data_IF_023475272667
#
_entry.id   IF_023475272667
#
_cell.length_a   1.000
_cell.length_b   1.000
_cell.length_c   1.000
_cell.angle_alpha   90.00
_cell.angle_beta   90.00
_cell.angle_gamma   90.00
#
_symmetry.space_group_name_H-M   'P 1'
#
loop_
_entity.id
_entity.type
_entity.pdbx_description
1 polymer ?
#
# COMPACT_ATOMS: atom_id res chain seq x y z
N UNK A 1 13.91 21.94 -6.50
CA UNK A 1 13.12 21.70 -6.03
C UNK A 1 12.25 22.56 -4.90
N UNK A 2 13.08 23.24 -4.34
CA UNK A 2 11.68 24.32 -3.29
C UNK A 2 11.22 25.27 -3.82
N UNK A 3 11.47 26.09 -5.04
CA UNK A 3 10.23 27.01 -5.66
C UNK A 3 9.70 26.66 -6.27
N UNK A 4 9.22 25.17 -6.40
CA UNK A 4 8.08 25.04 -6.96
C UNK A 4 7.01 24.17 -5.50
N UNK A 5 7.62 24.29 -4.58
CA UNK A 5 6.62 24.37 -3.05
C UNK A 5 6.60 25.48 -2.51
N UNK A 6 7.15 26.58 -2.91
CA UNK A 6 6.74 28.09 -2.29
C UNK A 6 6.24 29.03 -3.61
N UNK A 7 5.99 28.27 -4.35
CA UNK A 7 5.22 29.42 -5.72
C UNK A 7 3.65 28.61 -5.88
N UNK A 8 3.63 27.05 -5.50
CA UNK A 8 1.94 27.45 -5.99
C UNK A 8 1.13 27.12 -5.24
N UNK A 9 0.40 27.80 -5.37
CA UNK A 9 -1.28 27.34 -3.90
C UNK A 9 -1.66 25.89 -3.67
N UNK A 10 -1.93 25.96 -2.57
CA UNK A 10 -2.67 24.32 -1.77
C UNK A 10 -3.90 24.22 -2.83
N UNK A 11 -4.57 24.98 -3.62
CA UNK A 11 -5.28 24.55 -3.92
C UNK A 11 -4.87 23.63 -5.41
N UNK A 12 -4.02 24.42 -6.14
CA UNK A 12 -3.81 24.22 -7.01
C UNK A 12 -2.49 22.53 -6.88
N UNK A 13 -1.73 22.32 -5.99
CA UNK A 13 -1.32 21.49 -5.64
C UNK A 13 -1.92 20.30 -5.41
N UNK A 14 -3.31 20.36 -4.56
CA UNK A 14 -3.92 19.53 -4.75
C UNK A 14 -4.77 19.16 -5.87
N UNK A 15 -5.21 20.20 -6.81
CA UNK A 15 -5.81 19.76 -8.50
C UNK A 15 -4.67 18.99 -9.17
N UNK A 16 -3.73 19.32 -9.11
CA UNK A 16 -2.62 18.33 -9.93
C UNK A 16 -2.41 17.42 -9.00
N UNK A 17 -2.38 16.90 -7.75
CA UNK A 17 -2.27 16.02 -7.07
C UNK A 17 -3.21 14.74 -7.78
N UNK A 18 -4.31 15.30 -7.45
CA UNK A 18 -5.70 14.46 -7.67
C UNK A 18 -5.75 14.17 -9.39
N UNK A 19 -5.26 15.22 -10.08
CA UNK A 19 -5.32 14.80 -12.01
C UNK A 19 -4.19 12.99 -11.52
N UNK A 20 -2.60 13.38 -11.23
CA UNK A 20 -1.98 12.04 -11.00
C UNK A 20 -2.19 11.36 -10.20
N UNK A 21 -3.15 10.86 -9.41
CA UNK A 21 -3.85 9.99 -8.82
C UNK A 21 -4.17 9.05 -9.08
N UNK A 22 -4.58 9.08 -10.31
CA UNK A 22 -4.64 8.18 -11.48
C UNK A 22 -3.82 7.26 -11.83
N UNK A 23 -2.46 7.59 -11.66
CA UNK A 23 -1.55 6.37 -11.33
C UNK A 23 -1.12 5.85 -9.88
N UNK A 24 -1.04 4.45 -9.79
CA UNK A 24 -1.25 4.17 -8.38
C UNK A 24 0.34 4.57 -7.48
N UNK A 25 -0.01 5.48 -6.38
CA UNK A 25 1.15 5.78 -5.75
C UNK A 25 2.09 4.69 -5.80
N UNK A 26 2.13 3.70 -5.45
CA UNK A 26 2.65 2.43 -5.18
C UNK A 26 3.77 2.16 -5.79
N UNK A 27 3.30 1.82 -7.24
CA UNK A 27 4.20 1.61 -7.91
C UNK A 27 5.37 3.06 -8.16
N UNK A 28 5.00 3.79 -7.92
CA UNK A 28 5.83 5.46 -7.65
C UNK A 28 7.23 5.41 -6.67
N UNK A 29 6.37 4.90 -4.98
CA UNK A 29 7.21 4.36 -4.65
C UNK A 29 8.39 3.47 -4.71
N UNK A 30 7.82 2.31 -5.29
CA UNK A 30 8.99 1.47 -5.46
C UNK A 30 10.06 1.34 -6.21
N UNK A 31 9.88 2.18 -7.61
CA UNK A 31 10.89 2.86 -8.29
C UNK A 31 11.83 3.82 -7.54
N UNK A 32 11.19 4.75 -6.96
CA UNK A 32 12.02 5.73 -5.68
C UNK A 32 12.57 5.91 -4.82
N UNK A 33 12.12 4.60 -3.96
CA UNK A 33 12.81 4.56 -2.53
C UNK A 33 13.52 3.22 -2.63
N UNK A 34 12.85 2.04 -3.74
CA UNK A 34 13.33 0.47 -3.53
C UNK A 34 12.22 -0.35 -2.89
N UNK A 35 12.19 -1.57 -3.20
CA UNK A 35 11.28 -2.43 -2.99
C UNK A 35 11.17 -2.91 -1.46
N UNK A 36 11.72 -3.16 -0.90
CA UNK A 36 11.61 -3.55 0.16
C UNK A 36 11.10 -2.33 1.45
N UNK A 37 12.00 -0.88 1.32
CA UNK A 37 11.14 -0.25 2.08
C UNK A 37 9.66 0.12 1.55
N UNK A 38 9.31 -0.15 0.25
CA UNK A 38 8.02 0.50 0.07
C UNK A 38 7.09 -0.76 0.67
N UNK A 39 7.65 -2.39 0.83
CA UNK A 39 6.96 -3.17 1.32
C UNK A 39 6.85 -3.06 2.71
N UNK A 40 8.10 -2.75 3.44
CA UNK A 40 7.22 -2.55 5.60
C UNK A 40 6.13 -1.13 4.79
N UNK A 41 6.22 0.09 4.39
CA UNK A 41 5.04 0.88 4.46
C UNK A 41 4.31 0.11 3.86
N UNK A 42 3.84 -0.53 3.14
CA UNK A 42 2.43 -1.33 2.31
C UNK A 42 1.97 -2.02 3.28
N UNK A 43 3.00 -3.01 4.44
CA UNK A 43 2.66 -3.87 5.60
C UNK A 43 1.50 -2.44 6.61
N UNK A 44 2.56 -1.72 7.06
CA UNK A 44 2.04 -0.67 7.93
C UNK A 44 0.95 -0.31 7.54
N UNK A 45 0.43 0.01 6.19
CA UNK A 45 -0.61 0.28 5.96
C UNK A 45 -1.63 -0.60 5.76
N UNK A 46 -1.47 -1.80 5.54
CA UNK A 46 -2.66 -2.78 5.96
C UNK A 46 -3.16 -3.21 7.57
N UNK A 47 -2.17 -3.77 7.98
CA UNK A 47 -2.12 -3.30 9.39
C UNK A 47 -3.19 -2.01 9.97
N UNK A 48 -3.05 -0.98 9.32
CA UNK A 48 -3.87 0.37 9.93
C UNK A 48 -5.41 -0.26 9.44
N UNK A 49 -5.01 -0.40 8.02
CA UNK A 49 -6.36 -0.77 7.29
C UNK A 49 -7.05 -1.83 8.02
N UNK A 50 -6.19 -3.03 8.47
CA UNK A 50 -7.03 -3.99 9.46
C UNK A 50 -7.43 -3.98 10.36
N UNK A 51 -6.30 -3.11 11.30
CA UNK A 51 -6.94 -2.84 12.88
C UNK A 51 -8.34 -1.96 12.69
N UNK A 52 -8.74 -0.72 12.18
CA UNK A 52 -9.85 0.20 11.75
C UNK A 52 -10.96 -0.52 11.29
N UNK A 53 -10.48 -1.81 10.32
CA UNK A 53 -11.80 -2.38 9.77
C UNK A 53 -12.23 -3.14 11.17
N UNK A 54 -11.42 -3.80 11.90
CA UNK A 54 -11.72 -4.77 13.15
C UNK A 54 -12.37 -4.05 13.88
N UNK A 55 -11.88 -2.53 13.98
CA UNK A 55 -12.86 -1.87 15.14
C UNK A 55 -13.97 -1.01 14.64
N UNK A 56 -14.14 -0.60 12.87
CA UNK A 56 -15.29 -0.63 12.70
C UNK A 56 -16.42 -1.94 12.73
N UNK A 57 -16.26 -3.40 12.73
CA UNK A 57 -16.99 -4.39 12.97
C UNK A 57 -17.04 -4.81 13.91
N UNK A 58 -16.06 -3.96 15.23
CA UNK A 58 -16.47 -4.35 17.06
C UNK A 58 -17.50 -3.37 17.02
N UNK A 59 -17.29 -2.08 16.55
CA UNK A 59 -18.80 -1.02 16.86
C UNK A 59 -20.15 -1.63 15.81
N UNK A 60 -19.82 -1.96 14.84
CA UNK A 60 -21.31 -2.50 13.79
C UNK A 60 -21.84 -3.77 14.02
N UNK A 61 -21.14 -4.33 14.48
CA UNK A 61 -21.60 -5.81 15.32
C UNK A 61 -22.64 -5.76 15.96
N UNK A 62 -22.21 -5.19 17.68
CA UNK A 62 -23.44 -4.72 18.48
C UNK A 62 -24.84 -4.18 17.40
N UNK A 63 -24.85 -3.29 16.75
CA UNK A 63 -25.94 -2.56 15.96
C UNK A 63 -26.23 -3.55 14.54
N UNK A 64 -25.40 -4.32 14.68
CA UNK A 64 -26.45 -5.55 13.63
C UNK A 64 -27.06 -6.53 14.26
N UNK A 65 -26.76 -6.92 15.49
CA UNK A 65 -27.25 -7.90 16.57
C UNK A 65 -28.58 -7.47 17.60
N UNK A 66 -28.83 -6.42 17.95
CA UNK A 66 -29.41 -5.33 18.32
C UNK A 66 -29.81 -4.12 17.58
N UNK A 67 -30.57 -4.48 16.28
CA UNK A 67 -31.07 -3.14 15.55
C UNK A 67 -31.90 -2.37 16.53
N UNK A 68 -32.00 -0.68 16.32
CA UNK A 68 -32.53 0.32 16.59
C UNK A 68 -34.22 -0.45 16.73
N UNK A 69 -35.40 -0.57 17.36
CA UNK A 69 -36.57 -0.64 17.68
C UNK A 69 -37.55 0.80 17.27
N UNK A 70 -38.18 0.60 16.16
CA UNK A 70 -39.20 2.31 16.34
C UNK A 70 -40.13 1.95 17.36
N UNK A 71 -40.09 3.24 17.96
CA UNK A 71 -41.14 3.48 18.80
C UNK A 71 -42.69 3.59 18.23
N UNK A 72 -42.76 4.32 16.95
CA UNK A 72 -43.66 4.93 16.75
C UNK A 72 -45.13 3.94 15.73
N UNK A 73 -44.58 2.88 14.98
CA UNK A 73 -45.02 2.29 14.46
C UNK A 73 -45.52 2.54 13.10
N UNK A 74 -44.89 3.60 12.58
CA UNK A 74 -44.78 4.35 11.44
C UNK A 74 -44.48 3.45 10.07
N UNK A 75 -44.93 2.83 9.23
CA UNK A 75 -44.12 2.55 8.56
C UNK A 75 -42.87 2.83 7.42
N UNK A 76 -43.12 4.57 7.81
CA UNK A 76 -41.19 5.22 7.03
C UNK A 76 -40.27 4.38 8.41
N UNK A 77 -40.43 4.38 9.81
CA UNK A 77 -39.49 3.90 10.08
C UNK A 77 -39.24 2.39 10.16
N UNK A 78 -39.88 1.40 9.85
CA UNK A 78 -39.99 0.43 9.50
C UNK A 78 -38.69 0.31 8.38
N UNK A 79 -39.21 1.31 7.53
CA UNK A 79 -38.43 1.05 6.09
C UNK A 79 -36.78 2.08 6.41
N UNK A 80 -36.83 2.74 7.66
CA UNK A 80 -35.21 3.23 8.28
C UNK A 80 -34.56 2.08 8.67
N UNK A 81 -35.03 1.25 9.61
CA UNK A 81 -34.78 0.44 10.30
C UNK A 81 -34.39 -0.69 9.32
N UNK A 82 -34.77 -1.18 8.48
CA UNK A 82 -34.87 -2.18 7.32
C UNK A 82 -33.19 -1.54 6.17
N UNK A 83 -33.22 -0.02 6.25
CA UNK A 83 -32.16 0.05 5.58
C UNK A 83 -30.72 -0.01 6.42
N UNK A 84 -31.24 1.08 7.45
CA UNK A 84 -30.08 1.12 8.92
C UNK A 84 -29.11 -0.44 8.79
N UNK A 85 -29.96 -1.68 8.91
CA UNK A 85 -29.79 -3.31 9.13
C UNK A 85 -28.85 -3.77 7.95
N UNK A 86 -29.64 -3.19 6.85
CA UNK A 86 -29.15 -3.68 5.56
C UNK A 86 -27.38 -3.03 5.45
N UNK A 87 -27.24 -2.02 5.83
CA UNK A 87 -26.35 -1.07 5.59
C UNK A 87 -25.13 -1.18 6.33
N UNK A 88 -25.49 -1.82 8.03
CA UNK A 88 -24.45 -1.98 8.84
C UNK A 88 -24.23 -3.66 8.85
N UNK A 89 -24.46 -4.39 8.04
CA UNK A 89 -24.55 -6.23 7.18
C UNK A 89 -23.37 -5.48 6.25
N UNK A 90 -23.85 -4.93 5.34
CA UNK A 90 -22.91 -4.85 4.10
C UNK A 90 -21.62 -4.15 4.55
N UNK A 91 -21.54 -3.37 5.77
CA UNK A 91 -20.18 -2.64 5.94
C UNK A 91 -19.30 -3.44 6.91
N UNK A 92 -20.24 -4.42 7.26
CA UNK A 92 -19.11 -5.75 8.26
C UNK A 92 -18.92 -6.49 7.45
N UNK A 93 -19.68 -6.80 6.54
CA UNK A 93 -19.05 -8.08 5.01
C UNK A 93 -17.91 -7.20 4.34
N UNK A 94 -17.88 -6.10 4.01
CA UNK A 94 -16.95 -5.03 3.39
C UNK A 94 -15.56 -4.89 4.44
N UNK A 95 -15.95 -4.81 5.65
CA UNK A 95 -14.71 -4.91 6.38
C UNK A 95 -14.11 -6.13 6.62
N UNK A 96 -14.52 -6.93 6.79
CA UNK A 96 -14.43 -8.23 7.07
C UNK A 96 -13.69 -8.97 5.99
N UNK A 97 -14.28 -8.66 4.57
CA UNK A 97 -13.29 -9.42 3.41
C UNK A 97 -12.08 -7.98 3.07
N UNK A 98 -12.24 -6.78 4.19
CA UNK A 98 -10.96 -6.08 3.80
C UNK A 98 -9.48 -6.95 4.61
N UNK A 99 -9.70 -7.45 6.12
CA UNK A 99 -9.02 -7.84 7.03
C UNK A 99 -8.82 -8.76 5.96
N UNK A 100 -9.28 -9.84 5.81
CA UNK A 100 -8.81 -11.07 5.00
C UNK A 100 -8.06 -10.76 4.00
N UNK A 101 -8.43 -9.71 3.15
CA UNK A 101 -7.45 -9.31 1.80
C UNK A 101 -5.88 -9.07 2.51
N UNK A 102 -6.03 -8.48 3.39
CA UNK A 102 -4.95 -7.61 4.20
C UNK A 102 -4.09 -8.81 4.68
N UNK A 103 -4.63 -9.55 5.26
CA UNK A 103 -3.68 -10.92 5.94
C UNK A 103 -2.85 -11.64 4.62
N UNK A 104 -3.44 -11.98 3.70
CA UNK A 104 -3.53 -12.77 2.69
C UNK A 104 -1.99 -11.97 2.03
N UNK A 105 -2.47 -10.88 1.76
CA UNK A 105 -1.54 -9.85 0.90
C UNK A 105 -0.19 -9.76 2.06
N UNK A 106 -0.54 -9.69 3.24
CA UNK A 106 1.14 -9.49 4.23
C UNK A 106 1.84 -10.90 3.67
N UNK A 107 1.20 -11.81 3.81
CA UNK A 107 1.85 -12.82 4.10
C UNK A 107 2.25 -13.65 2.46
N UNK A 108 1.66 -13.16 1.21
CA UNK A 108 2.20 -13.00 -0.24
C UNK A 108 3.74 -11.92 0.06
N UNK A 109 3.64 -10.59 0.45
CA UNK A 109 4.93 -10.13 0.49
C UNK A 109 6.23 -11.11 1.23
N UNK A 110 5.36 -11.02 2.65
CA UNK A 110 6.41 -12.29 2.89
C UNK A 110 7.37 -13.18 2.38
N UNK A 111 6.25 -14.16 1.66
CA UNK A 111 7.05 -14.75 0.53
C UNK A 111 8.16 -14.68 -0.56
N UNK A 112 7.89 -12.89 -0.56
CA UNK A 112 8.71 -12.72 -1.79
C UNK A 112 10.60 -12.23 -1.19
N UNK A 113 10.83 -13.48 -1.57
CA UNK A 113 12.18 -13.54 -0.99
C UNK A 113 13.58 -12.65 -1.14
N UNK A 114 13.59 -12.17 -3.14
CA UNK A 114 14.16 -11.18 -3.56
C UNK A 114 13.57 -10.41 -3.76
N UNK A 115 14.78 -8.81 -3.50
CA UNK A 115 13.91 -7.42 -4.05
C UNK A 115 13.05 -7.63 -5.91
N UNK A 116 14.22 -8.28 -6.91
CA UNK A 116 13.07 -8.35 -7.86
C UNK A 116 11.77 -8.95 -7.84
N UNK A 117 11.72 -10.02 -7.47
CA UNK A 117 10.15 -10.68 -7.10
C UNK A 117 8.98 -9.95 -6.53
N UNK A 118 10.14 -8.80 -5.58
CA UNK A 118 9.15 -7.98 -4.91
C UNK A 118 8.68 -6.71 -5.32
N UNK A 119 9.41 -6.35 -6.05
CA UNK A 119 9.32 -5.11 -7.01
C UNK A 119 8.30 -5.62 -8.40
N UNK A 120 8.09 -7.14 -9.06
CA UNK A 120 6.97 -7.29 -9.66
C UNK A 120 6.39 -7.47 -9.52
N UNK A 121 5.69 -8.44 -7.71
CA UNK A 121 4.53 -8.27 -6.83
C UNK A 121 3.78 -6.14 -6.86
N UNK A 122 4.99 -6.16 -6.37
CA UNK A 122 4.16 -4.54 -6.20
C UNK A 122 3.49 -3.42 -7.09
N UNK A 123 4.25 -4.07 -8.42
CA UNK A 123 3.59 -3.48 -9.41
C UNK A 123 2.83 -4.38 -10.44
N UNK A 124 2.30 -5.50 -10.31
CA UNK A 124 1.26 -6.32 -10.77
C UNK A 124 0.18 -5.73 -9.77
N UNK A 125 0.49 -6.12 -8.55
CA UNK A 125 -0.83 -6.07 -7.90
C UNK A 125 -0.67 -4.17 -7.04
N UNK A 126 -0.35 -3.38 -7.38
CA UNK A 126 -0.80 -1.56 -7.39
C UNK A 126 -2.12 -1.59 -7.56
N UNK A 127 -2.96 -1.75 -8.53
CA UNK A 127 -4.44 -1.55 -9.00
C UNK A 127 -5.00 -2.42 -7.57
N UNK A 128 -4.99 -3.53 -7.05
CA UNK A 128 -5.57 -4.13 -6.21
C UNK A 128 -5.41 -3.37 -4.49
N UNK A 129 -4.21 -3.11 -4.57
CA UNK A 129 -4.03 -1.89 -3.28
C UNK A 129 -4.94 -0.82 -3.33
N UNK A 130 -5.21 -0.12 -4.27
CA UNK A 130 -6.18 0.78 -4.89
C UNK A 130 -7.61 0.71 -4.69
N UNK A 131 -8.03 -0.46 -5.33
CA UNK A 131 -9.36 -1.28 -5.16
C UNK A 131 -9.81 -1.12 -3.32
N UNK A 132 -8.96 -1.88 -2.53
CA UNK A 132 -9.24 -2.34 -1.45
C UNK A 132 -9.15 -1.33 -0.48
N UNK A 133 -8.74 -0.04 -1.02
CA UNK A 133 -8.68 1.45 -0.36
C UNK A 133 -9.79 1.68 -0.87
N UNK A 134 -10.80 1.60 -1.50
CA UNK A 134 -12.02 1.90 -2.39
C UNK A 134 -13.15 1.04 -1.47
N UNK A 135 -12.90 -0.37 -1.51
CA UNK A 135 -13.50 -0.90 -0.19
C UNK A 135 -13.76 -0.90 0.89
N UNK A 136 -12.55 -0.57 1.43
CA UNK A 136 -12.69 0.29 2.70
C UNK A 136 -13.30 1.29 2.93
N UNK A 137 -13.49 2.62 2.54
CA UNK A 137 -13.91 3.70 1.98
C UNK A 137 -14.98 3.39 1.91
N UNK A 138 -15.65 2.11 1.20
CA UNK A 138 -17.14 2.14 0.84
C UNK A 138 -18.21 1.61 2.28
N UNK A 139 -16.87 0.71 2.72
CA UNK A 139 -17.57 0.04 4.04
C UNK A 139 -17.53 1.39 5.02
N UNK A 140 -16.97 2.08 5.61
CA UNK A 140 -16.73 3.40 6.57
C UNK A 140 -17.65 4.05 5.62
N UNK A 141 -17.87 4.74 4.45
CA UNK A 141 -19.61 4.90 4.22
C UNK A 141 -20.87 4.45 4.39
N UNK A 142 -21.05 3.71 4.04
CA UNK A 142 -21.88 2.33 4.12
C UNK A 142 -22.48 2.47 6.25
N UNK A 143 -21.33 2.51 7.14
CA UNK A 143 -21.81 2.59 8.34
C UNK A 143 -22.08 3.92 8.69
N UNK A 144 -21.39 4.93 8.41
CA UNK A 144 -21.68 6.15 8.51
C UNK A 144 -23.11 6.62 8.17
N UNK A 145 -23.66 5.78 6.71
CA UNK A 145 -25.17 6.26 6.15
C UNK A 145 -25.70 5.37 7.32
N UNK A 146 -25.89 4.78 7.92
CA UNK A 146 -26.68 3.53 8.38
C UNK A 146 -26.84 4.33 10.29
N UNK A 147 -25.50 4.76 10.70
CA UNK A 147 -25.65 5.65 11.67
C UNK A 147 -26.86 6.75 11.47
N UNK A 148 -26.33 7.79 10.42
CA UNK A 148 -27.72 8.35 9.99
C UNK A 148 -28.57 7.98 10.00
N UNK A 149 -29.39 7.07 9.71
CA UNK A 149 -30.95 6.25 9.56
C UNK A 149 -31.19 5.65 10.75
N UNK A 150 -30.16 5.45 11.86
CA UNK A 150 -30.45 5.51 13.27
C UNK A 150 -30.47 6.02 13.70
N UNK A 151 -29.98 7.33 13.66
CA UNK A 151 -29.98 8.77 14.68
C UNK A 151 -31.59 8.90 13.94
N UNK A 152 -32.35 9.17 12.78
CA UNK A 152 -33.49 9.79 11.99
C UNK A 152 -34.47 9.17 12.87
N UNK A 153 -34.23 7.75 13.01
CA UNK A 153 -34.98 6.79 13.70
C UNK A 153 -35.39 6.83 15.38
N UNK A 154 -34.30 7.54 16.06
CA UNK A 154 -34.18 7.36 17.37
C UNK A 154 -34.45 9.13 17.75
N UNK A 155 -34.40 10.31 17.04
CA UNK A 155 -34.56 11.54 17.46
C UNK A 155 -35.60 12.36 16.67
N UNK A 156 -36.19 13.02 17.48
CA UNK A 156 -36.92 14.01 16.60
C UNK A 156 -36.22 14.57 15.24
N UNK A 157 -37.38 14.96 14.05
CA UNK A 157 -37.20 15.79 13.05
C UNK A 157 -36.15 17.34 13.30
N UNK A 158 -36.45 17.61 14.25
CA UNK A 158 -35.64 19.10 14.45
C UNK A 158 -34.47 18.97 15.46
N UNK A 159 -34.09 17.57 16.17
CA UNK A 159 -33.20 17.15 16.93
C UNK A 159 -32.30 16.83 15.72
N UNK A 160 -32.57 15.76 15.09
CA UNK A 160 -31.92 15.18 13.91
C UNK A 160 -31.03 16.00 13.31
N UNK A 161 -31.95 16.93 12.42
CA UNK A 161 -31.05 18.24 11.43
C UNK A 161 -30.13 18.64 12.61
N UNK A 162 -30.13 19.13 13.29
CA UNK A 162 -29.54 20.04 14.53
C UNK A 162 -28.19 19.20 14.90
N UNK A 163 -27.90 17.68 14.84
CA UNK A 163 -27.31 17.08 15.39
C UNK A 163 -26.17 16.24 13.59
N UNK A 164 -27.28 16.35 12.84
CA UNK A 164 -27.02 16.30 11.11
C UNK A 164 -25.95 17.20 10.55
N UNK A 165 -26.67 18.46 11.03
CA UNK A 165 -26.26 20.04 10.61
C UNK A 165 -24.54 19.87 11.22
N UNK A 166 -24.54 20.01 13.19
CA UNK A 166 -23.51 20.15 13.23
C UNK A 166 -22.47 19.09 13.01
N UNK A 167 -22.51 17.81 13.01
CA UNK A 167 -21.20 16.81 12.95
C UNK A 167 -21.36 16.89 11.86
N UNK A 168 -21.92 16.90 10.88
CA UNK A 168 -21.69 17.07 9.27
C UNK A 168 -20.86 18.20 9.16
N UNK A 169 -20.97 19.69 9.82
CA UNK A 169 -19.97 20.73 9.45
C UNK A 169 -18.89 19.96 10.02
N UNK A 170 -18.55 19.10 11.23
CA UNK A 170 -17.23 18.82 11.34
C UNK A 170 -16.66 18.07 10.80
N UNK A 171 -17.37 17.03 10.12
CA UNK A 171 -16.84 16.21 9.66
C UNK A 171 -16.23 16.71 8.16
N UNK A 172 -17.31 17.46 7.51
CA UNK A 172 -16.59 18.34 6.37
C UNK A 172 -15.33 18.98 6.30
N UNK A 173 -15.14 19.66 7.49
CA UNK A 173 -14.09 20.73 7.77
C UNK A 173 -12.94 19.10 7.69
N UNK A 174 -13.12 18.24 8.75
CA UNK A 174 -12.34 17.23 8.63
C UNK A 174 -11.99 16.66 7.31
N UNK A 175 -12.97 16.54 6.28
CA UNK A 175 -12.41 15.78 5.05
C UNK A 175 -11.86 16.80 4.40
N UNK A 176 -12.33 18.39 4.04
CA UNK A 176 -11.54 18.95 3.73
C UNK A 176 -10.21 19.64 3.93
N UNK A 177 -9.79 19.35 5.34
CA UNK A 177 -8.70 19.49 5.87
C UNK A 177 -7.62 18.14 5.70
N UNK A 178 -7.98 16.95 5.70
CA UNK A 178 -7.31 15.30 5.08
C UNK A 178 -7.06 15.59 3.54
N UNK A 179 -7.97 16.33 3.02
CA UNK A 179 -7.77 16.45 1.58
C UNK A 179 -6.57 17.15 1.07
N UNK A 180 -6.91 18.22 1.98
CA UNK A 180 -5.32 19.47 1.81
C UNK A 180 -4.54 18.60 1.80
N UNK A 181 -4.34 18.06 3.23
CA UNK A 181 -2.65 17.89 3.40
C UNK A 181 -2.82 16.52 2.96
N UNK A 182 -3.54 15.69 2.85
CA UNK A 182 -3.47 14.57 1.33
C UNK A 182 -2.78 14.67 0.03
N UNK A 183 -3.29 16.27 -0.27
CA UNK A 183 -2.59 16.83 -1.75
C UNK A 183 -1.72 17.56 -1.45
N UNK A 184 -1.41 18.02 -0.60
CA UNK A 184 0.26 18.73 -0.25
C UNK A 184 1.47 17.34 -0.28
N UNK A 185 0.86 15.85 0.52
CA UNK A 185 1.93 15.19 0.33
C UNK A 185 2.37 14.79 -0.16
N UNK A 186 1.20 14.62 -1.85
CA UNK A 186 1.35 14.07 -2.48
C UNK A 186 2.31 14.56 -3.71
N UNK A 187 1.38 15.85 -3.79
CA UNK A 187 2.48 17.22 -4.27
C UNK A 187 3.74 17.01 -4.46
N UNK A 188 4.20 16.79 -2.65
CA UNK A 188 5.74 16.66 -2.69
C UNK A 188 5.95 15.87 -2.70
N UNK A 189 5.51 14.61 -3.11
CA UNK A 189 6.19 13.16 -3.68
C UNK A 189 5.97 13.44 -4.93
N UNK A 190 5.25 14.17 -5.50
CA UNK A 190 4.95 14.31 -7.34
C UNK A 190 7.02 15.63 -7.66
N UNK A 191 6.82 16.41 -6.67
CA UNK A 191 8.00 16.70 -7.22
C UNK A 191 9.55 16.26 -6.73
N UNK A 192 9.39 15.23 -6.14
CA UNK A 192 10.91 14.73 -5.59
C UNK A 192 10.88 13.70 -6.98
N UNK A 193 9.90 12.98 -7.21
CA UNK A 193 10.03 11.86 -8.33
C UNK A 193 9.30 12.23 -9.63
N UNK A 194 8.36 12.72 -9.55
CA UNK A 194 7.99 13.11 -11.47
C UNK A 194 8.45 14.31 -12.07
N UNK A 195 8.87 14.98 -11.63
CA UNK A 195 9.36 16.20 -11.95
C UNK A 195 10.39 16.06 -12.93
N UNK A 196 10.59 16.83 -13.28
CA UNK A 196 11.48 17.02 -14.42
C UNK A 196 13.73 16.39 -13.87
N UNK A 197 13.52 17.56 -12.89
CA UNK A 197 14.54 17.25 -12.00
C UNK A 197 14.31 15.83 -11.34
N UNK A 198 13.51 15.44 -10.42
CA UNK A 198 13.24 13.96 -9.99
C UNK A 198 13.62 13.14 -10.67
N UNK A 199 12.95 12.86 -11.97
CA UNK A 199 13.40 12.02 -13.27
C UNK A 199 14.96 11.89 -13.62
N UNK A 200 15.37 12.87 -13.43
CA UNK A 200 16.65 13.28 -13.71
C UNK A 200 17.59 12.30 -12.24
N UNK A 201 16.92 12.54 -11.05
CA UNK A 201 17.93 12.22 -10.60
C UNK A 201 17.64 10.45 -10.57
N UNK A 202 16.34 9.66 -10.36
CA UNK A 202 16.10 8.53 -10.63
C UNK A 202 16.91 7.80 -11.68
N UNK A 203 16.99 8.39 -12.91
CA UNK A 203 18.08 8.09 -14.14
C UNK A 203 19.11 8.05 -13.59
N UNK A 204 19.86 9.19 -12.70
CA UNK A 204 21.01 9.20 -12.32
C UNK A 204 21.36 7.85 -11.67
N UNK A 205 20.68 7.75 -11.06
CA UNK A 205 20.83 6.25 -9.87
C UNK A 205 20.60 5.03 -10.30
N UNK A 206 19.45 4.65 -11.19
CA UNK A 206 19.63 3.71 -11.87
C UNK A 206 21.10 3.38 -12.91
N UNK A 207 21.37 4.32 -13.58
CA UNK A 207 22.88 4.03 -13.97
C UNK A 207 23.72 3.85 -12.91
N UNK A 208 23.96 4.79 -11.65
CA UNK A 208 24.96 4.07 -10.50
C UNK A 208 24.97 2.80 -10.53
N UNK A 209 23.52 2.00 -10.19
CA UNK A 209 23.29 1.07 -10.19
C UNK A 209 23.27 0.10 -10.98
N UNK A 210 23.44 0.10 -11.75
CA UNK A 210 23.95 -0.53 -13.13
C UNK A 210 25.10 -0.90 -13.60
N UNK A 211 26.01 0.31 -13.37
CA UNK A 211 27.60 0.69 -13.56
C UNK A 211 28.08 -0.27 -12.28
N UNK A 212 27.47 -0.36 -11.16
CA UNK A 212 28.30 -1.39 -9.99
C UNK A 212 27.95 -2.66 -10.04
N UNK A 213 26.65 -3.03 -10.80
CA UNK A 213 26.52 -4.41 -11.47
C UNK A 213 27.49 -4.85 -12.32
N UNK A 214 27.61 -4.06 -13.19
CA UNK A 214 28.68 -4.25 -14.17
C UNK A 214 30.04 -4.72 -13.60
N UNK A 215 30.73 -3.85 -12.81
CA UNK A 215 32.13 -4.02 -12.07
C UNK A 215 31.52 -5.32 -11.07
N UNK A 216 30.41 -5.90 -10.17
CA UNK A 216 30.64 -6.92 -9.67
C UNK A 216 30.33 -7.72 -10.60
N UNK A 217 30.19 -7.84 -12.06
CA UNK A 217 30.00 -8.76 -12.91
C UNK A 217 31.80 -8.78 -13.66
N UNK A 218 31.84 -7.82 -13.80
CA UNK A 218 33.64 -8.11 -14.29
C UNK A 218 34.51 -8.95 -13.16
N UNK A 219 34.27 -8.40 -11.70
CA UNK A 219 35.27 -9.01 -10.89
C UNK A 219 34.81 -10.26 -10.53
N UNK A 220 33.60 -10.77 -10.45
CA UNK A 220 32.90 -12.19 -10.60
C UNK A 220 33.67 -12.90 -11.95
N UNK A 221 33.57 -12.32 -12.90
CA UNK A 221 34.58 -13.12 -14.03
C UNK A 221 35.27 -13.42 -14.00
N UNK A 222 36.42 -12.67 -13.21
CA UNK A 222 37.97 -12.29 -12.81
C UNK A 222 38.25 -13.72 -11.85
N UNK A 223 37.23 -14.00 -10.81
CA UNK A 223 37.28 -14.44 -10.14
C UNK A 223 37.40 -16.67 -10.57
N UNK A 224 36.29 -16.17 -11.29
CA UNK A 224 35.98 -16.99 -12.17
C UNK A 224 37.10 -17.93 -13.33
N UNK A 225 37.39 -17.27 -13.39
CA UNK A 225 38.94 -17.32 -14.68
C UNK A 225 39.97 -17.54 -13.34
N UNK A 226 40.61 -17.13 -12.26
CA UNK A 226 41.48 -17.10 -11.51
C UNK A 226 40.87 -19.06 -10.57
N UNK A 227 40.28 -18.90 -10.51
CA UNK A 227 39.97 -20.81 -10.04
C UNK A 227 39.65 -21.24 -10.84
N UNK A 228 39.83 -21.09 -12.14
CA UNK A 228 40.20 -22.27 -13.55
C UNK A 228 41.40 -22.43 -13.70
N UNK A 229 42.37 -21.47 -13.43
CA UNK A 229 43.71 -21.44 -13.37
C UNK A 229 44.30 -22.54 -12.44
N UNK A 230 43.93 -21.67 -11.25
CA UNK A 230 44.52 -22.66 -10.09
C UNK A 230 43.83 -24.20 -10.34
N UNK A 231 42.41 -24.89 -10.80
CA UNK A 231 42.13 -25.98 -11.07
C UNK A 231 43.09 -26.75 -11.91
N UNK A 232 43.11 -26.13 -13.39
CA UNK A 232 43.68 -26.09 -14.06
C UNK A 232 45.63 -26.95 -13.48
N UNK A 233 46.25 -26.21 -12.79
CA UNK A 233 46.93 -26.29 -11.92
C UNK A 233 47.64 -27.95 -11.36
N UNK A 234 46.44 -27.68 -10.77
CA UNK A 234 46.48 -28.63 -9.56
C UNK A 234 45.79 -29.87 -10.09
N UNK A 235 45.30 -30.83 -11.38
CA UNK A 235 45.36 -31.29 -12.52
C UNK A 235 46.64 -31.90 -13.11
N UNK A 236 47.36 -30.63 -13.60
CA UNK A 236 48.78 -30.82 -13.72
C UNK A 236 49.77 -31.35 -13.02
N UNK A 237 49.73 -30.89 -11.33
CA UNK A 237 50.50 -31.35 -10.58
C UNK A 237 49.96 -33.16 -9.99
N UNK A 238 48.59 -33.15 -9.82
CA UNK A 238 48.25 -34.38 -9.53
C UNK A 238 48.57 -35.62 -10.84
N UNK A 239 48.59 -35.32 -11.86
CA UNK A 239 48.82 -36.08 -13.40
C UNK A 239 50.65 -35.82 -12.95
N UNK A 240 51.49 -35.21 -12.52
CA UNK A 240 52.95 -35.01 -12.46
C UNK A 240 52.88 -36.17 -11.43
N UNK A 241 52.60 -35.97 -10.58
CA UNK A 241 53.11 -37.06 -9.17
C UNK A 241 52.30 -38.15 -9.57
N UNK A 242 51.35 -38.53 -10.13
CA UNK A 242 51.31 -39.59 -10.54
C UNK A 242 52.02 -40.62 -11.42
N UNK A 243 52.87 -39.52 -12.99
CA UNK A 243 53.85 -40.39 -13.23
C UNK A 243 55.24 -40.34 -13.07
N UNK A 244 55.46 -39.14 -11.52
CA UNK A 244 56.63 -39.89 -10.61
C UNK A 244 56.60 -40.89 -10.18
N UNK A 245 55.08 -41.45 -9.46
CA UNK A 245 54.97 -42.31 -8.66
C UNK A 245 55.08 -43.67 -9.80
N UNK A 246 54.88 -43.51 -10.73
CA UNK A 246 54.91 -44.54 -11.77
C UNK A 246 56.35 -45.08 -12.35
N UNK A 247 57.15 -43.88 -12.50
CA UNK A 247 58.36 -43.92 -12.69
C UNK A 247 59.17 -44.48 -11.36
N UNK A 248 58.68 -44.51 -10.65
CA UNK A 248 59.82 -44.20 -8.99
C UNK A 248 59.61 -45.57 -8.71
N UNK A 249 58.76 -46.26 -9.24
CA UNK A 249 58.58 -47.78 -8.70
C UNK A 249 58.66 -48.77 -9.95
N UNK A 250 59.48 -48.55 -10.86
CA UNK A 250 60.33 -49.21 -11.50
C UNK A 250 62.23 -49.67 -11.28
N UNK A 251 62.32 -49.68 -9.96
CA UNK A 251 63.73 -50.33 -9.28
C UNK A 251 63.62 -51.46 -8.77
#
# INVERSE_FOLDING_TARGET
MDWYLENTSYALQTWLSLRTAVHSVWRKQVNAVGAHETANRLKSFWVNIGLVSALLIGVSYSSAVTPVVADSGEDADEIAVKVSTTLTGISVILSLATIVICVIYMIEIDNNTTERDLRDFINANAPIVDLLTGVFSASVVTLLLSALTAMFVTYGQTEFIIVAAVTGTIVLLAIVFAAVVAGHNRFRLWVRYDSPEGRALVAARDRECGDGLAKLQEELMFQVEELREIKDYLELKETKDRILSAVGGSA
#
